data_IF_090588434631
#
_entry.id   IF_090588434631
#
_cell.length_a   1.000
_cell.length_b   1.000
_cell.length_c   1.000
_cell.angle_alpha   90.00
_cell.angle_beta   90.00
_cell.angle_gamma   90.00
#
_symmetry.space_group_name_H-M   'P 1'
#
loop_
_entity.id
_entity.type
_entity.pdbx_description
1 polymer ?
#
# COMPACT_ATOMS: atom_id res chain seq x y z
N UNK A 1 5.63 -38.15 -22.36
CA UNK A 1 4.69 -38.47 -21.40
C UNK A 1 4.34 -39.20 -20.38
N UNK A 2 4.68 -38.29 -19.39
CA UNK A 2 4.15 -38.80 -17.66
C UNK A 2 2.50 -39.26 -17.50
N UNK A 3 2.48 -39.95 -17.12
CA UNK A 3 0.98 -40.82 -16.52
C UNK A 3 0.00 -39.46 -16.02
N UNK A 4 -1.00 -38.61 -16.40
CA UNK A 4 -1.93 -38.17 -15.65
C UNK A 4 -2.96 -39.31 -15.06
N UNK A 5 -2.90 -39.62 -14.04
CA UNK A 5 -3.94 -40.46 -12.98
C UNK A 5 -4.84 -39.13 -13.10
N UNK A 6 -6.10 -39.24 -13.32
CA UNK A 6 -7.50 -38.59 -12.59
C UNK A 6 -7.92 -37.52 -13.09
N UNK A 7 -7.67 -37.13 -14.07
CA UNK A 7 -8.22 -36.06 -15.38
C UNK A 7 -9.90 -36.42 -15.21
N UNK A 8 -10.51 -35.46 -14.33
CA UNK A 8 -12.04 -35.46 -14.27
C UNK A 8 -12.59 -35.02 -15.59
N UNK A 9 -13.35 -34.90 -16.20
CA UNK A 9 -13.86 -34.31 -17.01
C UNK A 9 -14.10 -32.53 -16.51
N UNK A 10 -14.27 -32.28 -15.60
CA UNK A 10 -13.99 -30.78 -14.87
C UNK A 10 -12.83 -30.26 -14.79
N UNK A 11 -11.74 -30.77 -15.73
CA UNK A 11 -10.75 -30.58 -15.79
C UNK A 11 -9.99 -30.23 -17.09
N UNK A 12 -10.07 -28.79 -17.67
CA UNK A 12 -9.51 -28.36 -19.19
C UNK A 12 -8.29 -27.92 -18.98
N UNK A 13 -7.54 -28.59 -19.92
CA UNK A 13 -5.83 -28.32 -19.79
C UNK A 13 -5.17 -28.12 -21.54
N UNK A 14 -4.43 -26.86 -21.56
CA UNK A 14 -4.07 -25.76 -22.31
C UNK A 14 -3.14 -27.00 -23.28
N UNK A 15 -2.77 -26.43 -24.34
CA UNK A 15 -1.79 -27.25 -24.82
C UNK A 15 -0.21 -27.18 -24.12
N UNK A 16 0.57 -28.02 -24.61
CA UNK A 16 2.06 -27.70 -24.50
C UNK A 16 2.17 -27.50 -22.36
N UNK A 17 0.97 -27.68 -21.67
CA UNK A 17 1.50 -27.57 -20.46
C UNK A 17 1.63 -28.94 -19.53
N UNK A 18 2.83 -29.13 -18.75
CA UNK A 18 3.56 -29.71 -18.01
C UNK A 18 2.93 -30.05 -16.68
N UNK A 19 2.69 -31.33 -16.03
CA UNK A 19 1.56 -31.49 -15.26
C UNK A 19 2.44 -32.48 -14.91
N UNK A 20 2.75 -32.90 -13.11
CA UNK A 20 3.48 -33.75 -12.75
C UNK A 20 3.38 -33.73 -11.29
N UNK A 21 2.44 -34.85 -10.91
CA UNK A 21 2.82 -35.17 -9.09
C UNK A 21 1.35 -34.50 -8.77
N UNK A 22 0.71 -33.87 -9.64
CA UNK A 22 -0.28 -33.10 -8.94
C UNK A 22 -1.96 -33.58 -9.12
N UNK A 23 -2.85 -32.77 -8.04
CA UNK A 23 -4.19 -33.59 -8.23
C UNK A 23 -5.06 -32.25 -8.64
N UNK A 24 -5.78 -32.20 -9.69
CA UNK A 24 -6.67 -31.00 -10.41
C UNK A 24 -8.00 -31.52 -10.40
N UNK A 25 -8.94 -30.80 -9.84
CA UNK A 25 -10.44 -30.76 -9.99
C UNK A 25 -11.25 -29.42 -10.09
N UNK A 26 -12.19 -29.53 -10.84
CA UNK A 26 -12.96 -28.46 -11.40
C UNK A 26 -12.21 -26.98 -12.07
N UNK A 27 -11.33 -27.03 -13.10
CA UNK A 27 -10.06 -26.19 -13.75
C UNK A 27 -10.09 -25.50 -14.55
N UNK A 28 -9.62 -24.73 -15.31
CA UNK A 28 -9.55 -24.69 -16.25
C UNK A 28 -7.70 -23.63 -16.38
N UNK A 29 -6.89 -24.63 -17.40
CA UNK A 29 -5.54 -24.19 -17.13
C UNK A 29 -5.02 -24.13 -18.76
N UNK A 30 -4.58 -23.06 -18.70
CA UNK A 30 -4.43 -22.55 -19.96
C UNK A 30 -2.61 -22.77 -20.52
N UNK A 31 -2.51 -22.43 -21.72
CA UNK A 31 -1.19 -22.83 -22.00
C UNK A 31 0.03 -22.83 -21.57
N UNK A 32 1.29 -23.55 -22.03
CA UNK A 32 2.65 -23.67 -21.37
C UNK A 32 2.30 -23.93 -20.00
N UNK A 33 1.93 -24.07 -19.00
CA UNK A 33 1.94 -23.97 -17.77
C UNK A 33 2.83 -25.28 -16.79
N UNK A 34 3.31 -24.78 -16.05
CA UNK A 34 4.22 -26.06 -14.92
C UNK A 34 3.46 -26.16 -14.01
N UNK A 35 2.43 -27.50 -13.58
CA UNK A 35 2.43 -27.45 -12.19
C UNK A 35 2.89 -28.77 -11.70
N UNK A 36 3.84 -28.80 -11.02
CA UNK A 36 4.84 -29.71 -10.01
C UNK A 36 3.80 -29.34 -8.56
N UNK A 37 3.70 -30.69 -8.23
CA UNK A 37 3.87 -31.61 -6.73
C UNK A 37 2.54 -30.58 -5.92
N UNK A 38 1.46 -30.11 -6.96
CA UNK A 38 0.46 -29.48 -6.62
C UNK A 38 -0.91 -29.71 -6.47
N UNK A 39 -1.79 -28.90 -5.69
CA UNK A 39 -3.57 -29.44 -5.40
C UNK A 39 -4.02 -28.10 -6.39
N UNK A 40 -5.13 -28.58 -6.58
CA UNK A 40 -5.90 -27.76 -7.48
C UNK A 40 -7.77 -28.24 -7.18
N UNK A 41 -7.88 -27.47 -6.72
CA UNK A 41 -9.25 -28.13 -5.74
C UNK A 41 -10.36 -26.81 -6.41
N UNK A 42 -11.44 -26.76 -7.50
CA UNK A 42 -12.19 -25.86 -7.85
C UNK A 42 -13.64 -26.53 -7.37
N UNK A 43 -14.30 -25.42 -7.05
CA UNK A 43 -16.02 -25.91 -7.04
C UNK A 43 -16.59 -25.79 -8.39
N UNK A 44 -17.47 -26.75 -8.17
CA UNK A 44 -18.28 -26.69 -10.08
C UNK A 44 -18.80 -25.27 -10.55
N UNK A 45 -19.19 -24.52 -9.58
CA UNK A 45 -19.51 -22.96 -9.98
C UNK A 45 -18.40 -22.41 -9.86
N UNK A 46 -17.44 -22.40 -9.31
CA UNK A 46 -16.84 -21.36 -9.23
C UNK A 46 -15.16 -22.28 -9.64
N UNK A 47 -14.68 -22.61 -10.67
CA UNK A 47 -13.62 -23.37 -10.78
C UNK A 47 -12.40 -22.66 -10.55
N UNK A 48 -11.30 -23.49 -10.65
CA UNK A 48 -10.04 -22.69 -10.31
C UNK A 48 -9.24 -22.36 -11.68
N UNK A 49 -9.25 -20.72 -12.25
CA UNK A 49 -8.61 -20.46 -13.39
C UNK A 49 -7.32 -20.30 -13.65
N UNK A 50 -6.35 -20.82 -14.73
CA UNK A 50 -4.91 -20.71 -14.48
C UNK A 50 -4.62 -20.14 -15.54
N UNK A 51 -4.11 -19.02 -15.87
CA UNK A 51 -3.95 -18.16 -17.55
C UNK A 51 -2.73 -18.80 -17.69
N UNK A 52 -1.86 -18.60 -19.02
CA UNK A 52 -0.93 -19.03 -19.85
C UNK A 52 0.34 -18.96 -18.81
N UNK A 53 0.99 -20.11 -19.61
CA UNK A 53 2.64 -19.89 -18.58
C UNK A 53 2.45 -19.71 -17.27
N UNK A 54 1.59 -19.80 -16.79
CA UNK A 54 1.82 -19.77 -14.97
C UNK A 54 2.89 -21.33 -14.09
N UNK A 55 4.02 -21.22 -13.75
CA UNK A 55 4.34 -21.76 -13.15
C UNK A 55 3.48 -21.95 -11.23
N UNK A 56 3.47 -23.54 -10.99
CA UNK A 56 3.24 -23.84 -9.56
C UNK A 56 4.15 -24.80 -8.86
N UNK A 57 5.07 -24.66 -7.93
CA UNK A 57 5.57 -26.10 -7.33
C UNK A 57 5.21 -25.74 -5.88
N UNK A 58 4.81 -27.16 -5.56
CA UNK A 58 4.25 -27.51 -3.79
C UNK A 58 3.09 -26.25 -3.87
N UNK A 59 2.30 -26.46 -4.77
CA UNK A 59 1.39 -25.38 -4.43
C UNK A 59 -0.05 -25.86 -4.13
N UNK A 60 -1.03 -25.21 -3.08
CA UNK A 60 -2.50 -25.53 -3.11
C UNK A 60 -3.11 -24.36 -3.57
N UNK A 61 -4.01 -24.75 -4.42
CA UNK A 61 -4.89 -23.61 -4.93
C UNK A 61 -6.24 -23.79 -5.04
N UNK A 62 -7.40 -23.60 -4.09
CA UNK A 62 -8.38 -23.72 -3.92
C UNK A 62 -9.42 -22.73 -4.69
N UNK A 63 -10.80 -23.00 -4.81
CA UNK A 63 -12.19 -22.32 -5.17
C UNK A 63 -13.14 -22.63 -4.67
N UNK A 64 -13.28 -21.95 -2.94
CA UNK A 64 -14.69 -22.51 -2.45
C UNK A 64 -15.63 -21.93 -2.82
N UNK A 65 -15.96 -20.94 -3.40
CA UNK A 65 -16.92 -20.33 -3.69
C UNK A 65 -17.51 -18.87 -2.49
N UNK A 66 -16.61 -19.29 -1.33
CA UNK A 66 -17.61 -18.77 -0.32
C UNK A 66 -16.75 -17.37 -0.28
N UNK A 67 -17.52 -16.28 0.01
CA UNK A 67 -17.02 -15.10 0.14
C UNK A 67 -16.66 -14.46 1.35
N UNK A 68 -15.10 -14.06 1.18
CA UNK A 68 -14.39 -12.94 2.04
C UNK A 68 -14.65 -11.56 1.27
N UNK A 69 -15.17 -11.02 2.50
CA UNK A 69 -15.21 -9.99 2.12
C UNK A 69 -14.76 -8.53 2.94
N UNK A 70 -14.06 -7.28 2.67
CA UNK A 70 -13.84 -6.56 3.43
C UNK A 70 -14.29 -5.00 2.46
N UNK A 71 -14.58 -4.05 3.05
CA UNK A 71 -14.22 -2.87 3.00
C UNK A 71 -14.25 -1.50 3.51
N UNK A 72 -13.69 -0.14 2.73
CA UNK A 72 -13.29 1.11 3.56
C UNK A 72 -13.34 1.81 2.59
N UNK A 73 -13.70 3.17 3.05
CA UNK A 73 -13.79 4.24 2.10
C UNK A 73 -14.80 3.45 0.88
N UNK A 74 -15.63 3.20 0.59
CA UNK A 74 -16.24 2.72 -0.19
C UNK A 74 -16.08 1.83 -1.21
N UNK A 75 -15.24 1.61 -1.04
CA UNK A 75 -14.09 0.18 -1.98
C UNK A 75 -14.13 -1.06 -1.13
N UNK A 76 -14.96 -2.07 -2.19
CA UNK A 76 -15.32 -3.18 -1.59
C UNK A 76 -14.73 -4.34 -2.31
N UNK A 77 -13.75 -5.49 -1.35
CA UNK A 77 -13.38 -6.28 -2.01
C UNK A 77 -14.17 -7.19 -1.80
N UNK A 78 -14.52 -8.06 -2.87
CA UNK A 78 -14.67 -9.38 -2.28
C UNK A 78 -14.13 -10.49 -3.71
N UNK A 79 -14.18 -11.76 -2.94
CA UNK A 79 -13.74 -12.62 -3.58
C UNK A 79 -14.21 -14.21 -3.49
N UNK A 80 -14.50 -15.06 -4.34
CA UNK A 80 -15.30 -16.51 -4.34
C UNK A 80 -14.57 -17.29 -4.68
N UNK A 81 -13.36 -16.85 -6.14
CA UNK A 81 -12.93 -18.05 -7.19
C UNK A 81 -11.56 -17.38 -7.29
N UNK A 82 -10.50 -18.62 -7.10
CA UNK A 82 -9.52 -18.49 -7.71
C UNK A 82 -9.09 -18.54 -8.71
N UNK A 83 -8.06 -17.16 -9.45
CA UNK A 83 -7.79 -17.15 -10.81
C UNK A 83 -6.17 -16.72 -10.75
N UNK A 84 -5.24 -17.57 -11.40
CA UNK A 84 -4.44 -17.28 -11.96
C UNK A 84 -3.90 -16.32 -13.07
N UNK A 85 -3.21 -15.26 -12.80
CA UNK A 85 -3.09 -14.64 -14.22
C UNK A 85 -1.85 -15.24 -14.66
N UNK A 86 -2.01 -14.70 -16.71
CA UNK A 86 -0.44 -15.11 -17.42
C UNK A 86 1.02 -14.74 -16.49
N UNK A 87 1.87 -16.03 -16.71
CA UNK A 87 2.75 -16.18 -16.47
C UNK A 87 3.41 -15.38 -14.50
N UNK A 88 2.02 -16.21 -13.39
CA UNK A 88 2.63 -16.20 -12.17
C UNK A 88 3.20 -17.23 -11.91
N UNK A 89 3.90 -16.90 -10.91
CA UNK A 89 4.89 -17.79 -10.36
C UNK A 89 4.95 -18.15 -8.99
N UNK A 90 4.66 -18.83 -8.73
CA UNK A 90 4.20 -19.51 -7.09
C UNK A 90 4.73 -20.64 -6.47
N UNK A 91 5.75 -20.55 -5.39
CA UNK A 91 6.78 -22.25 -5.01
C UNK A 91 5.74 -22.26 -3.68
N UNK A 92 5.61 -23.48 -3.33
CA UNK A 92 5.17 -23.65 -1.70
C UNK A 92 4.52 -22.66 -0.71
N UNK A 93 3.23 -22.32 -1.77
CA UNK A 93 2.20 -21.50 -1.41
C UNK A 93 0.75 -21.83 -1.17
N UNK A 94 -0.07 -21.43 -0.37
CA UNK A 94 -1.19 -21.83 -0.53
C UNK A 94 -2.32 -20.40 -1.20
N UNK A 95 -3.12 -20.47 -1.86
CA UNK A 95 -4.28 -19.59 -2.69
C UNK A 95 -5.52 -19.91 -2.72
N UNK A 96 -6.35 -19.74 -2.10
CA UNK A 96 -7.78 -19.85 -1.62
C UNK A 96 -8.65 -18.35 -2.11
N UNK A 97 -9.65 -18.56 -3.25
CA UNK A 97 -10.62 -17.56 -3.36
C UNK A 97 -10.16 -15.95 -3.61
N UNK A 98 -9.05 -16.42 -4.15
CA UNK A 98 -7.86 -15.47 -4.70
C UNK A 98 -7.69 -14.66 -6.27
N UNK A 99 -7.81 -13.75 -6.54
CA UNK A 99 -7.30 -13.27 -8.04
C UNK A 99 -5.56 -13.01 -7.50
N UNK A 100 -4.59 -13.62 -8.29
CA UNK A 100 -3.59 -13.33 -8.79
C UNK A 100 -3.28 -12.72 -9.88
N UNK A 101 -2.84 -11.21 -10.50
CA UNK A 101 -2.75 -10.98 -11.68
C UNK A 101 -1.40 -11.18 -12.08
N UNK A 102 -1.35 -10.86 -13.64
CA UNK A 102 0.04 -11.83 -14.29
C UNK A 102 1.18 -10.96 -13.87
N UNK A 103 2.33 -11.71 -14.22
CA UNK A 103 3.33 -11.68 -13.85
C UNK A 103 3.73 -11.71 -12.66
N UNK A 104 2.94 -11.71 -11.70
CA UNK A 104 2.93 -11.64 -10.39
C UNK A 104 4.12 -13.03 -9.63
N UNK A 105 4.71 -12.98 -8.49
CA UNK A 105 6.29 -14.05 -8.00
C UNK A 105 5.91 -14.00 -6.19
N UNK A 106 5.66 -15.53 -6.19
CA UNK A 106 5.98 -15.29 -4.81
C UNK A 106 6.59 -17.29 -4.19
N UNK A 107 6.94 -16.78 -3.18
CA UNK A 107 7.61 -18.15 -2.60
C UNK A 107 6.82 -18.29 -1.06
N UNK A 108 6.69 -19.70 -0.55
CA UNK A 108 5.69 -19.83 0.76
C UNK A 108 4.70 -18.66 1.37
N UNK A 109 4.36 -18.44 -0.05
CA UNK A 109 3.07 -17.51 0.51
C UNK A 109 1.47 -18.03 1.04
N UNK A 110 0.82 -17.37 1.36
CA UNK A 110 -0.63 -17.61 2.21
C UNK A 110 -1.42 -16.70 1.59
N UNK A 111 -2.37 -16.83 0.71
CA UNK A 111 -3.05 -16.07 -0.13
C UNK A 111 -4.54 -16.30 -0.02
N UNK A 112 -5.33 -15.34 0.79
CA UNK A 112 -7.12 -15.65 0.84
C UNK A 112 -8.03 -14.24 0.39
N UNK A 113 -8.67 -14.62 0.31
CA UNK A 113 -9.78 -13.69 -0.22
C UNK A 113 -9.48 -12.23 -0.58
N UNK A 114 -8.11 -12.52 -1.34
CA UNK A 114 -7.14 -11.09 -1.69
C UNK A 114 -7.46 -11.17 -3.60
N UNK A 115 -7.43 -9.53 -3.98
CA UNK A 115 -6.47 -9.80 -5.07
C UNK A 115 -5.48 -8.91 -5.11
N UNK A 116 -4.49 -9.83 -6.08
CA UNK A 116 -3.01 -9.27 -5.86
C UNK A 116 -2.79 -8.55 -7.73
N UNK A 117 -2.63 -7.44 -7.90
CA UNK A 117 -2.25 -6.32 -8.67
C UNK A 117 -1.28 -7.26 -9.52
N UNK A 118 -0.99 -6.94 -10.94
CA UNK A 118 0.13 -7.66 -11.41
C UNK A 118 1.56 -6.61 -11.25
N UNK A 119 2.32 -8.26 -11.52
CA UNK A 119 3.81 -7.56 -11.59
C UNK A 119 4.10 -7.37 -10.10
N UNK A 120 3.65 -7.83 -8.98
CA UNK A 120 3.50 -7.78 -8.01
C UNK A 120 4.92 -9.02 -7.21
N UNK A 121 5.80 -8.82 -6.33
CA UNK A 121 6.85 -9.51 -5.58
C UNK A 121 5.74 -9.75 -4.16
N UNK A 122 5.49 -11.23 -4.17
CA UNK A 122 4.91 -11.48 -2.74
C UNK A 122 6.67 -12.12 -1.90
N UNK A 123 7.06 -11.88 -1.04
CA UNK A 123 8.54 -11.92 -0.48
C UNK A 123 8.15 -13.44 0.39
N UNK A 124 9.10 -13.93 0.94
CA UNK A 124 8.91 -15.31 1.02
C UNK A 124 8.02 -15.29 1.66
N UNK A 125 7.17 -16.13 2.64
CA UNK A 125 6.28 -16.68 4.03
C UNK A 125 5.36 -15.36 3.70
N UNK A 126 5.28 -14.23 3.03
CA UNK A 126 4.02 -13.62 2.84
C UNK A 126 2.84 -14.10 3.04
N UNK A 127 2.00 -13.62 3.44
CA UNK A 127 0.48 -14.01 4.61
C UNK A 127 -0.50 -12.70 3.88
N UNK A 128 -1.20 -12.74 3.35
CA UNK A 128 -2.33 -11.35 2.59
C UNK A 128 -3.80 -12.10 2.11
N UNK A 129 -3.94 -11.87 3.04
CA UNK A 129 -5.80 -11.96 3.58
C UNK A 129 -6.94 -10.32 3.13
N UNK A 130 -7.63 -10.81 2.16
CA UNK A 130 -8.55 -9.67 2.02
C UNK A 130 -8.05 -8.51 1.67
N UNK A 131 -6.72 -8.30 0.81
CA UNK A 131 -6.18 -7.41 0.91
C UNK A 131 -6.14 -7.20 -1.18
N UNK A 132 -6.54 -6.03 -1.37
CA UNK A 132 -6.09 -5.64 -2.81
C UNK A 132 -4.68 -4.92 -2.98
N UNK A 133 -4.18 -4.91 -3.97
CA UNK A 133 -3.21 -4.16 -4.43
C UNK A 133 -3.31 -3.91 -5.51
N UNK A 134 -2.59 -2.88 -5.98
CA UNK A 134 -1.96 -1.82 -7.33
C UNK A 134 -0.93 -2.95 -7.87
N UNK A 135 -0.37 -2.46 -8.98
CA UNK A 135 0.57 -3.63 -9.43
C UNK A 135 2.03 -2.71 -9.07
N UNK A 136 3.28 -3.59 -8.79
CA UNK A 136 4.85 -3.66 -8.99
C UNK A 136 4.51 -2.94 -7.07
N UNK A 137 3.81 -3.78 -6.67
CA UNK A 137 3.80 -3.89 -5.17
C UNK A 137 4.82 -5.10 -4.35
N UNK A 138 5.80 -4.64 -3.38
CA UNK A 138 6.34 -5.48 -2.95
C UNK A 138 6.17 -5.56 -1.58
N UNK A 139 5.39 -6.87 -1.16
CA UNK A 139 4.48 -7.12 -0.05
C UNK A 139 5.64 -8.59 0.75
N UNK A 140 5.99 -7.88 1.60
CA UNK A 140 6.60 -8.45 2.78
C UNK A 140 5.43 -8.71 3.95
N UNK A 141 5.42 -9.42 4.69
CA UNK A 141 4.89 -9.62 6.13
C UNK A 141 3.46 -10.05 6.13
N UNK A 142 2.64 -9.81 7.22
CA UNK A 142 0.77 -9.97 7.69
C UNK A 142 0.67 -8.86 6.96
N UNK A 143 -0.34 -8.82 5.92
CA UNK A 143 -0.81 -8.08 5.25
C UNK A 143 -2.50 -8.25 4.96
N UNK A 144 -3.28 -7.82 5.89
CA UNK A 144 -4.81 -8.09 6.18
C UNK A 144 -5.64 -6.87 6.39
N UNK A 145 -6.52 -6.88 5.35
CA UNK A 145 -7.61 -5.71 5.52
C UNK A 145 -7.13 -4.60 5.19
N UNK A 146 -6.48 -4.32 3.65
CA UNK A 146 -5.38 -3.55 3.43
C UNK A 146 -6.02 -2.95 1.79
N UNK A 147 -6.05 -2.19 1.84
CA UNK A 147 -6.29 -1.40 0.02
C UNK A 147 -4.84 -0.32 -0.61
N UNK A 148 -4.40 -1.15 -1.35
CA UNK A 148 -3.23 -0.47 -2.24
C UNK A 148 -4.01 -0.16 -3.22
N UNK A 149 -4.12 0.27 -3.53
CA UNK A 149 -4.64 1.31 -4.93
C UNK A 149 -3.92 2.27 -5.58
N UNK A 150 -2.03 2.87 -4.90
CA UNK A 150 -1.33 3.32 -5.58
C UNK A 150 -0.22 2.09 -5.85
N UNK A 151 -0.18 2.18 -7.13
CA UNK A 151 1.62 1.14 -7.50
C UNK A 151 2.40 1.29 -6.51
N UNK A 152 3.60 0.41 -6.37
CA UNK A 152 5.46 0.55 -6.13
C UNK A 152 4.99 0.80 -4.60
N UNK A 153 4.34 0.18 -3.89
CA UNK A 153 4.16 0.13 -2.56
C UNK A 153 5.19 -1.14 -1.80
N UNK A 154 5.98 -1.03 -1.02
CA UNK A 154 6.83 -1.38 -0.41
C UNK A 154 6.30 -1.58 1.10
N UNK A 155 6.30 -3.24 1.23
CA UNK A 155 6.38 -3.63 2.69
C UNK A 155 7.59 -4.22 3.37
N UNK A 156 8.12 -3.76 3.88
CA UNK A 156 9.10 -4.94 4.21
C UNK A 156 9.21 -6.45 4.92
N UNK A 157 9.99 -7.20 4.72
CA UNK A 157 9.85 -8.61 5.55
C UNK A 157 10.08 -8.31 7.08
N UNK A 158 9.89 -9.86 7.80
CA UNK A 158 9.77 -9.62 9.00
C UNK A 158 9.16 -8.91 10.09
N UNK A 159 7.94 -9.82 9.94
CA UNK A 159 6.64 -9.98 10.84
C UNK A 159 5.81 -8.74 11.34
N UNK A 160 5.77 -7.48 10.15
CA UNK A 160 4.80 -6.64 10.18
C UNK A 160 3.35 -7.17 10.03
N UNK A 161 2.74 -6.46 10.51
CA UNK A 161 1.28 -6.92 10.78
C UNK A 161 0.49 -5.48 9.83
N UNK A 162 -0.13 -5.05 8.71
CA UNK A 162 -0.51 -3.90 8.18
C UNK A 162 -2.09 -4.03 8.07
N UNK A 163 -2.82 -3.12 7.88
CA UNK A 163 -4.37 -2.86 8.06
C UNK A 163 -4.53 -1.42 7.51
N UNK A 164 -4.45 -1.15 6.27
CA UNK A 164 -3.73 0.13 5.85
C UNK A 164 -4.66 0.57 4.73
N UNK A 165 -4.75 1.42 4.21
CA UNK A 165 -5.21 1.97 2.89
C UNK A 165 -3.75 2.99 2.25
N UNK A 166 -3.53 2.70 1.44
CA UNK A 166 -2.47 3.30 0.22
C UNK A 166 -3.58 4.10 -0.69
N UNK A 167 -4.00 5.02 -1.01
CA UNK A 167 -4.70 5.45 -1.91
C UNK A 167 -3.83 5.93 -3.03
N UNK A 168 -4.01 5.90 -4.39
CA UNK A 168 -3.62 6.71 -6.09
C UNK A 168 -4.14 7.69 -5.64
N UNK A 169 -5.04 8.69 -5.11
CA UNK A 169 -5.60 9.84 -5.37
C UNK A 169 -4.97 10.81 -4.41
N UNK A 170 -4.30 11.85 -4.68
CA UNK A 170 -3.14 12.54 -3.78
C UNK A 170 -4.44 14.17 -4.13
N UNK A 171 -4.63 14.53 -2.86
CA UNK A 171 -5.67 16.08 -2.43
C UNK A 171 -4.00 16.55 -2.94
N UNK A 172 -4.47 17.40 -3.08
CA UNK A 172 -3.48 19.02 -3.69
C UNK A 172 -3.91 20.50 -3.91
N UNK A 173 -3.19 21.67 -3.71
CA UNK A 173 -3.36 22.87 -3.71
C UNK A 173 -2.94 23.38 -4.70
N UNK A 174 -3.63 23.61 -5.59
CA UNK A 174 -2.94 24.49 -7.18
C UNK A 174 -2.34 25.68 -7.11
N UNK A 175 -1.48 26.37 -7.85
CA UNK A 175 -0.89 27.40 -7.52
C UNK A 175 -1.50 28.76 -7.74
N UNK A 176 -3.32 28.95 -7.95
CA UNK A 176 -4.22 29.62 -8.34
C UNK A 176 -5.29 29.16 -6.75
N UNK A 177 -4.31 28.60 -5.87
CA UNK A 177 -5.74 27.96 -4.59
C UNK A 177 -6.68 27.11 -4.34
N UNK A 178 -6.89 26.59 -5.46
CA UNK A 178 -7.72 25.16 -5.33
C UNK A 178 -7.58 24.06 -5.46
N UNK A 179 -8.18 23.47 -4.74
CA UNK A 179 -7.88 21.90 -4.03
C UNK A 179 -8.63 21.23 -5.39
N UNK A 180 -7.47 20.13 -5.63
CA UNK A 180 -7.78 19.11 -6.56
C UNK A 180 -7.16 18.13 -6.00
N UNK A 181 -7.77 16.95 -6.89
CA UNK A 181 -6.78 15.29 -6.77
C UNK A 181 -6.20 15.04 -7.57
N UNK A 182 -5.09 14.85 -7.54
CA UNK A 182 -4.34 13.87 -8.65
C UNK A 182 -4.54 12.44 -8.65
N UNK A 183 -5.44 12.05 -9.32
CA UNK A 183 -5.65 10.22 -9.11
C UNK A 183 -4.73 9.49 -10.47
N UNK A 184 -5.08 8.34 -10.02
CA UNK A 184 -3.79 7.29 -10.67
C UNK A 184 -2.57 7.80 -10.36
N UNK A 185 -2.02 8.20 -9.49
CA UNK A 185 -0.46 8.38 -9.16
C UNK A 185 -0.14 6.85 -8.32
N UNK A 186 0.85 6.37 -8.27
CA UNK A 186 1.56 5.30 -7.62
C UNK A 186 1.96 5.61 -6.18
N UNK A 187 1.66 5.00 -5.39
CA UNK A 187 1.96 5.27 -3.76
C UNK A 187 3.33 4.58 -3.17
N UNK A 188 4.47 4.96 -3.37
CA UNK A 188 5.62 4.95 -2.92
C UNK A 188 6.12 4.57 -1.75
N UNK A 189 4.75 4.62 -0.64
CA UNK A 189 5.37 4.23 0.68
C UNK A 189 6.22 2.58 1.03
N UNK A 190 7.23 3.25 1.87
CA UNK A 190 7.75 2.40 2.68
C UNK A 190 7.66 1.96 4.17
N UNK A 191 7.29 0.68 4.30
CA UNK A 191 6.71 0.26 5.65
C UNK A 191 7.71 -0.71 5.74
N UNK A 192 8.31 -0.50 6.74
CA UNK A 192 9.80 -0.98 7.54
C UNK A 192 9.09 -2.45 8.17
N UNK A 193 10.29 -3.64 8.02
CA UNK A 193 10.27 -4.15 9.12
C UNK A 193 9.62 -4.28 10.19
N UNK A 194 8.80 -5.32 10.60
CA UNK A 194 8.13 -5.57 12.03
C UNK A 194 7.18 -3.94 12.53
N UNK A 195 6.70 -3.60 11.66
CA UNK A 195 5.71 -2.76 12.01
C UNK A 195 4.38 -3.26 12.26
N UNK A 196 3.78 -2.55 12.87
CA UNK A 196 2.86 -3.09 12.87
C UNK A 196 1.24 -2.06 12.94
N UNK A 197 0.66 -1.84 12.14
CA UNK A 197 -0.82 -1.35 12.07
C UNK A 197 -2.36 -1.88 12.11
N UNK A 198 -2.04 -1.54 14.12
CA UNK A 198 -2.88 -2.22 15.08
C UNK A 198 -4.30 -1.61 15.75
N UNK A 199 -4.90 -1.76 16.55
CA UNK A 199 -5.82 -1.01 17.20
C UNK A 199 -5.38 -0.89 18.63
N UNK A 200 -5.93 -0.32 19.73
CA UNK A 200 -5.59 0.19 21.02
C UNK A 200 -4.06 -0.72 21.23
N UNK A 201 -3.10 0.35 21.39
CA UNK A 201 -1.73 0.03 21.72
C UNK A 201 -1.10 -0.31 20.60
N UNK A 202 -1.10 -1.06 19.25
CA UNK A 202 -0.04 -1.13 18.39
C UNK A 202 0.21 -2.94 18.52
N UNK A 203 -0.89 -3.47 19.19
CA UNK A 203 -0.44 -4.69 19.18
C UNK A 203 -1.59 -4.97 18.52
N UNK A 204 -1.56 -6.55 17.90
CA UNK A 204 -2.42 -7.14 16.51
C UNK A 204 -3.25 -8.25 17.85
N UNK A 205 -4.61 -8.28 17.96
CA UNK A 205 -5.34 -8.72 18.70
C UNK A 205 -5.61 -10.07 18.42
N UNK A 206 -5.49 -11.16 19.48
CA UNK A 206 -5.54 -12.71 18.94
C UNK A 206 -6.76 -12.81 18.29
N UNK A 207 -6.08 -13.80 17.23
CA UNK A 207 -7.57 -14.16 16.73
C UNK A 207 -7.07 -15.93 16.37
N UNK A 208 -8.20 -16.34 15.80
CA UNK A 208 -7.59 -18.18 15.55
C UNK A 208 -7.17 -18.09 13.80
N UNK A 209 -7.63 -17.44 13.33
CA UNK A 209 -7.11 -17.33 11.90
C UNK A 209 -6.55 -15.70 11.28
N UNK A 210 -5.72 -15.31 10.17
CA UNK A 210 -5.81 -13.65 9.93
C UNK A 210 -7.29 -13.40 9.37
N UNK A 211 -7.94 -14.48 8.36
CA UNK A 211 -9.33 -14.11 7.93
C UNK A 211 -10.37 -13.74 8.60
N UNK A 212 -10.04 -14.66 10.00
CA UNK A 212 -10.57 -14.28 11.37
C UNK A 212 -10.86 -12.80 12.50
N UNK A 213 -9.58 -12.57 12.14
CA UNK A 213 -9.13 -11.39 13.27
C UNK A 213 -10.02 -10.36 13.20
N UNK A 214 -9.95 -9.77 14.51
CA UNK A 214 -11.12 -8.44 13.99
C UNK A 214 -10.06 -7.43 13.96
N UNK A 215 -9.12 -7.28 13.86
CA UNK A 215 -8.09 -6.61 13.60
C UNK A 215 -8.25 -5.27 12.65
N UNK A 216 -9.44 -4.94 11.16
CA UNK A 216 -9.90 -3.65 10.99
C UNK A 216 -11.24 -3.36 11.60
N UNK A 217 -11.95 -4.40 12.37
CA UNK A 217 -13.50 -3.97 12.62
C UNK A 217 -13.30 -3.09 13.53
N UNK A 218 -12.35 -2.07 13.67
CA UNK A 218 -11.54 -1.45 15.15
C UNK A 218 -10.60 -0.35 14.61
N UNK A 219 -10.30 -0.30 13.22
CA UNK A 219 -9.61 1.09 12.20
C UNK A 219 -8.97 0.38 11.31
N UNK A 220 -8.74 1.33 10.14
CA UNK A 220 -7.67 1.39 9.16
C UNK A 220 -6.83 2.53 8.94
N UNK A 221 -5.64 2.96 9.31
CA UNK A 221 -4.82 3.81 8.86
C UNK A 221 -4.65 4.48 7.17
N UNK A 222 -4.72 5.70 6.93
CA UNK A 222 -4.41 6.00 5.23
C UNK A 222 -3.07 6.85 5.04
N UNK A 223 -2.60 6.05 4.83
CA UNK A 223 -1.20 6.66 4.25
C UNK A 223 -0.36 6.77 2.64
N UNK A 224 -0.30 8.49 3.01
CA UNK A 224 0.20 8.90 1.44
C UNK A 224 1.67 8.44 1.26
N UNK A 225 2.06 8.01 0.20
CA UNK A 225 3.64 7.50 0.35
C UNK A 225 4.30 8.32 1.16
N UNK A 226 4.67 7.73 2.73
CA UNK A 226 5.53 7.88 3.93
C UNK A 226 6.20 6.89 3.99
N UNK A 227 7.20 7.32 5.05
CA UNK A 227 8.35 6.57 5.06
C UNK A 227 7.71 6.43 6.70
N UNK A 228 8.06 4.67 7.12
CA UNK A 228 7.55 3.95 8.37
C UNK A 228 8.79 3.38 8.81
N UNK A 229 9.44 3.80 9.57
CA UNK A 229 10.74 2.66 9.86
C UNK A 229 10.40 1.56 10.74
N UNK A 230 11.75 0.75 11.03
CA UNK A 230 11.05 -0.57 11.29
C UNK A 230 10.81 -0.43 12.81
N UNK A 231 10.05 -1.84 12.92
CA UNK A 231 9.32 -1.77 14.68
C UNK A 231 8.61 -0.75 14.95
N UNK A 232 8.05 -0.23 14.20
CA UNK A 232 6.48 1.12 14.49
C UNK A 232 5.61 0.03 14.68
N UNK A 233 4.74 1.35 15.27
CA UNK A 233 3.40 1.02 15.96
C UNK A 233 2.74 1.80 15.91
N UNK A 234 1.89 2.22 14.32
CA UNK A 234 1.02 3.03 14.14
C UNK A 234 -0.66 2.35 14.55
N UNK A 235 -1.32 3.30 15.71
CA UNK A 235 -2.30 3.35 16.20
C UNK A 235 -3.45 3.24 15.33
N UNK A 236 -4.14 2.28 14.58
CA UNK A 236 -5.80 2.66 13.99
C UNK A 236 -6.51 3.22 14.83
N UNK A 237 -7.28 4.65 14.31
CA UNK A 237 -7.85 5.39 14.90
C UNK A 237 -9.37 4.65 14.41
N UNK A 238 -10.90 4.65 14.98
CA UNK A 238 -11.88 4.04 14.81
C UNK A 238 -12.50 4.21 13.55
N UNK A 239 -12.53 5.70 12.61
CA UNK A 239 -12.83 5.99 11.93
C UNK A 239 -13.35 5.11 10.67
N UNK A 240 -14.10 4.45 10.61
CA UNK A 240 -14.75 4.18 9.37
C UNK A 240 -16.05 5.28 8.99
N UNK A 241 -15.44 5.35 7.88
CA UNK A 241 -15.61 6.34 6.93
C UNK A 241 -16.76 5.87 5.81
N UNK A 242 -18.16 5.96 6.37
CA UNK A 242 -19.72 5.94 5.57
C UNK A 242 -19.42 6.23 4.16
N UNK A 243 -19.42 5.49 2.87
CA UNK A 243 -19.21 5.49 1.68
C UNK A 243 -17.92 6.10 0.92
N UNK A 244 -17.71 6.99 0.29
CA UNK A 244 -16.72 7.52 -0.50
C UNK A 244 -16.45 8.87 -0.28
N UNK A 245 -16.06 8.68 0.83
CA UNK A 245 -15.17 10.72 1.54
C UNK A 245 -14.04 11.36 0.39
N UNK A 246 -14.00 12.31 -0.19
CA UNK A 246 -13.46 12.79 -0.48
C UNK A 246 -12.14 12.46 -0.04
N UNK A 247 -10.91 12.51 -0.45
CA UNK A 247 -9.36 12.81 -0.03
C UNK A 247 -8.91 14.31 0.57
N UNK A 248 -10.06 15.06 0.46
CA UNK A 248 -9.71 16.30 1.23
C UNK A 248 -10.45 16.22 2.64
N UNK A 249 -11.69 15.26 2.64
CA UNK A 249 -12.49 15.08 4.25
C UNK A 249 -11.23 14.27 4.94
N UNK A 250 -10.90 13.25 4.34
CA UNK A 250 -10.48 11.87 5.05
C UNK A 250 -9.23 13.24 5.81
N UNK A 251 -8.27 13.88 5.41
CA UNK A 251 -7.69 14.56 5.80
C UNK A 251 -7.70 15.98 7.16
N UNK A 252 -8.92 15.80 7.03
CA UNK A 252 -9.79 16.40 8.16
C UNK A 252 -10.46 16.05 9.28
N UNK A 253 -10.41 14.53 9.24
CA UNK A 253 -10.82 13.62 10.09
C UNK A 253 -9.65 13.19 11.41
N UNK A 254 -10.48 13.52 12.61
CA UNK A 254 -9.92 12.72 13.75
C UNK A 254 -9.87 11.78 14.40
N UNK A 255 -10.71 11.04 14.07
CA UNK A 255 -11.32 9.73 14.18
C UNK A 255 -10.22 9.03 13.05
N UNK A 256 -9.40 9.43 12.70
CA UNK A 256 -8.86 8.41 11.64
C UNK A 256 -7.11 8.35 12.19
N UNK A 257 -6.76 7.81 11.39
CA UNK A 257 -5.02 7.73 11.70
C UNK A 257 -4.54 7.97 10.35
N UNK A 258 -4.20 8.96 10.20
CA UNK A 258 -3.51 9.06 8.88
C UNK A 258 -1.93 9.62 8.53
N UNK A 259 -1.12 9.08 7.83
CA UNK A 259 0.46 9.49 7.41
C UNK A 259 0.06 10.51 5.76
N UNK A 260 0.62 11.79 6.11
CA UNK A 260 0.94 12.91 5.02
C UNK A 260 1.90 11.85 4.06
N UNK A 261 2.05 12.88 2.43
CA UNK A 261 2.46 12.74 1.83
C UNK A 261 4.37 12.76 2.56
N UNK A 262 4.87 11.92 2.34
CA UNK A 262 7.21 12.44 2.94
C UNK A 262 7.29 12.14 3.99
N UNK A 263 5.92 11.87 5.04
CA UNK A 263 6.53 12.02 6.32
C UNK A 263 6.88 11.02 6.98
N UNK A 264 7.86 11.25 7.93
CA UNK A 264 8.97 10.41 8.48
C UNK A 264 8.54 9.96 10.27
N UNK A 265 8.45 8.50 10.12
CA UNK A 265 7.23 8.08 11.35
C UNK A 265 8.42 6.99 11.90
N UNK A 266 8.49 7.01 13.32
CA UNK A 266 9.39 6.28 14.03
C UNK A 266 8.43 6.08 15.41
N UNK A 267 8.90 4.57 15.64
CA UNK A 267 8.46 3.94 17.22
C UNK A 267 6.98 4.26 17.12
N UNK A 268 6.36 5.02 17.38
CA UNK A 268 4.89 4.59 17.87
C UNK A 268 3.74 6.08 17.51
N UNK A 269 2.86 5.36 16.81
CA UNK A 269 2.12 6.63 16.62
C UNK A 269 0.17 6.85 16.47
N UNK A 270 -0.51 7.96 16.40
CA UNK A 270 -1.78 7.72 16.26
C UNK A 270 -2.19 9.49 15.29
N UNK A 271 -3.43 8.76 15.10
CA UNK A 271 -4.27 10.59 14.29
C UNK A 271 -3.22 10.22 12.95
N UNK A 272 -3.66 11.95 12.92
CA UNK A 272 -2.94 12.90 11.69
C UNK A 272 -1.54 12.83 11.70
N UNK A 273 -0.56 12.47 10.90
CA UNK A 273 0.63 13.19 11.07
C UNK A 273 0.78 13.97 9.67
N UNK A 274 1.00 14.93 9.39
CA UNK A 274 1.03 15.95 8.39
C UNK A 274 2.17 15.49 7.28
N UNK A 275 1.90 16.00 5.80
CA UNK A 275 2.88 16.24 5.41
C UNK A 275 3.70 16.54 5.31
N UNK A 276 5.50 15.58 5.27
CA UNK A 276 6.55 16.27 5.16
C UNK A 276 6.94 15.99 6.79
N UNK A 277 6.01 15.88 7.42
CA UNK A 277 6.42 15.93 9.23
C UNK A 277 6.82 14.62 9.54
N UNK A 278 8.11 15.18 11.00
CA UNK A 278 8.46 13.70 12.07
C UNK A 278 7.41 13.48 12.59
N UNK A 279 7.14 12.09 13.08
CA UNK A 279 6.53 11.49 14.42
C UNK A 279 7.56 10.41 14.86
N UNK A 280 8.08 10.64 16.26
CA UNK A 280 8.66 9.99 16.84
C UNK A 280 8.34 9.07 17.78
N UNK A 281 6.98 9.73 18.49
CA UNK A 281 6.20 9.10 19.85
C UNK A 281 4.74 9.54 19.73
N UNK A 282 3.85 9.11 20.73
CA UNK A 282 2.22 9.09 20.94
C UNK A 282 2.11 10.85 20.88
N UNK A 283 2.77 11.23 20.89
CA UNK A 283 2.46 12.56 22.05
C UNK A 283 2.67 13.36 20.22
N UNK A 284 1.87 13.92 19.91
CA UNK A 284 1.34 15.36 18.99
C UNK A 284 2.39 16.08 19.27
N UNK A 285 2.65 16.69 21.03
CA UNK A 285 3.88 17.56 20.88
C UNK A 285 5.42 17.16 20.82
N UNK A 286 5.42 16.34 20.38
CA UNK A 286 6.90 15.66 19.83
C UNK A 286 7.28 15.99 18.86
N UNK A 287 5.91 16.02 17.74
CA UNK A 287 6.38 15.74 15.98
C UNK A 287 6.85 17.23 16.06
N UNK A 288 7.53 17.12 14.65
CA UNK A 288 7.92 18.24 14.09
C UNK A 288 7.44 18.32 12.44
N UNK A 289 6.75 19.54 12.66
CA UNK A 289 6.70 19.90 11.31
C UNK A 289 6.90 20.41 10.29
N UNK A 290 7.02 20.10 9.18
CA UNK A 290 8.28 20.66 8.23
C UNK A 290 9.25 19.84 8.40
N UNK A 291 10.09 19.32 9.11
CA UNK A 291 11.26 18.66 9.36
C UNK A 291 11.87 17.86 8.80
N UNK A 292 11.05 17.04 7.52
CA UNK A 292 11.57 16.21 6.77
C UNK A 292 12.14 16.77 5.21
N UNK A 293 11.43 18.58 5.57
CA UNK A 293 11.73 19.14 3.84
C UNK A 293 13.66 19.60 4.51
N UNK A 294 13.55 20.40 5.51
CA UNK A 294 14.93 20.85 6.31
C UNK A 294 16.32 19.57 6.19
N UNK A 295 15.74 18.88 6.59
CA UNK A 295 16.69 18.03 7.71
C UNK A 295 16.61 16.23 7.07
N UNK A 296 15.89 16.27 6.23
CA UNK A 296 15.92 13.96 5.81
C UNK A 296 14.92 14.83 4.44
N UNK A 297 14.98 15.65 3.12
CA UNK A 297 14.61 15.72 1.91
C UNK A 297 14.78 14.67 1.06
N UNK A 298 16.14 13.76 1.16
CA UNK A 298 16.49 12.67 0.48
C UNK A 298 14.97 11.64 1.15
N UNK A 299 14.07 11.59 1.68
CA UNK A 299 12.89 10.81 1.81
C UNK A 299 11.93 11.30 0.63
N UNK A 300 11.55 12.45 0.92
CA UNK A 300 10.97 12.97 -0.36
C UNK A 300 11.17 12.24 -1.82
N UNK A 301 13.14 12.93 -2.07
CA UNK A 301 13.40 12.44 -2.92
C UNK A 301 13.30 11.22 -3.74
N UNK A 302 13.35 10.09 -2.65
CA UNK A 302 13.25 8.78 -3.09
C UNK A 302 12.03 8.28 -3.50
N UNK A 303 11.35 8.69 -2.39
CA UNK A 303 9.82 8.91 -2.63
C UNK A 303 9.64 9.03 -4.45
N UNK A 304 9.45 10.53 -5.15
CA UNK A 304 9.11 10.80 -6.17
C UNK A 304 10.12 10.21 -6.67
N UNK A 305 11.41 9.74 -6.96
CA UNK A 305 11.53 8.78 -7.88
C UNK A 305 11.41 7.64 -7.59
N UNK A 306 11.04 6.84 -6.84
CA UNK A 306 10.13 5.69 -7.19
C UNK A 306 8.91 6.02 -7.69
N UNK A 307 8.19 7.13 -7.64
CA UNK A 307 7.03 7.45 -8.44
C UNK A 307 7.19 7.54 -9.90
N UNK A 308 8.57 8.44 -9.73
CA UNK A 308 8.83 8.39 -11.61
C UNK A 308 9.39 7.24 -12.25
N UNK A 309 9.94 5.68 -11.73
CA UNK A 309 10.35 5.21 -12.32
C UNK A 309 8.89 4.03 -12.84
N UNK A 310 7.70 4.12 -11.90
CA UNK A 310 6.75 3.93 -12.27
C UNK A 310 5.51 4.62 -13.04
N UNK A 311 5.65 5.48 -13.28
CA UNK A 311 4.87 6.50 -14.28
C UNK A 311 5.87 6.44 -15.41
N UNK A 312 7.10 6.42 -16.07
CA UNK A 312 7.87 5.80 -17.26
C UNK A 312 7.84 7.50 -17.90
N UNK A 313 6.88 7.45 -19.01
CA UNK A 313 6.72 8.62 -20.29
C UNK A 313 5.72 9.67 -19.25
N UNK A 314 5.05 9.35 -18.06
CA UNK A 314 3.92 10.07 -17.49
C UNK A 314 4.58 10.72 -16.51
N UNK A 315 5.78 10.88 -15.93
CA UNK A 315 6.42 11.11 -15.08
C UNK A 315 6.28 12.79 -14.70
N UNK A 316 6.13 13.86 -15.44
CA UNK A 316 5.47 14.78 -15.64
C UNK A 316 4.09 15.30 -14.43
N UNK A 317 2.87 14.13 -14.77
CA UNK A 317 2.02 14.34 -13.44
C UNK A 317 2.69 14.77 -12.05
N UNK A 318 4.08 14.50 -11.63
CA UNK A 318 4.52 14.54 -10.14
C UNK A 318 4.50 16.32 -10.29
N UNK A 319 5.00 16.76 -11.11
CA UNK A 319 5.12 18.78 -11.18
C UNK A 319 4.38 18.82 -9.69
N UNK A 320 3.02 18.76 -10.11
CA UNK A 320 2.43 19.09 -9.02
C UNK A 320 2.25 18.96 -7.81
N UNK A 321 2.57 17.37 -7.73
CA UNK A 321 2.31 16.98 -5.75
C UNK A 321 3.26 17.50 -5.03
N UNK A 322 4.19 17.30 -5.20
CA UNK A 322 4.98 17.95 -3.74
C UNK A 322 4.58 19.33 -3.72
N UNK A 323 5.05 20.64 -4.48
CA UNK A 323 4.72 21.89 -4.37
C UNK A 323 3.29 21.83 -3.83
N UNK A 324 2.00 21.36 -4.93
CA UNK A 324 1.05 20.92 -4.35
C UNK A 324 0.29 20.67 -3.14
N UNK A 325 0.55 19.47 -2.76
CA UNK A 325 0.55 19.15 -1.04
C UNK A 325 1.45 20.29 0.33
N UNK A 326 2.73 20.79 -0.43
CA UNK A 326 2.89 21.72 0.45
C UNK A 326 2.60 22.59 0.52
N UNK A 327 1.69 23.07 -0.11
CA UNK A 327 0.78 24.21 0.11
C UNK A 327 -0.92 23.85 0.49
N UNK A 328 -1.19 22.50 0.10
CA UNK A 328 -2.50 22.30 0.93
C UNK A 328 -1.94 22.42 2.49
N UNK A 329 -0.77 21.70 2.56
CA UNK A 329 0.03 21.33 4.07
C UNK A 329 -0.49 22.63 4.82
N UNK A 330 -0.08 23.50 4.45
CA UNK A 330 0.30 25.11 4.81
C UNK A 330 -0.78 25.76 5.05
N UNK A 331 -2.12 25.18 3.69
CA UNK A 331 -3.67 25.91 4.50
C UNK A 331 -4.16 25.56 5.58
N UNK A 332 -4.00 23.85 5.40
CA UNK A 332 -4.44 22.71 6.62
C UNK A 332 -3.87 23.64 8.21
N UNK A 333 -2.52 23.58 8.04
CA UNK A 333 -1.79 23.97 9.53
C UNK A 333 -2.30 25.28 9.98
N UNK A 334 -2.60 26.18 8.61
CA UNK A 334 -2.90 27.59 8.44
C UNK A 334 -4.96 27.52 9.53
N UNK A 335 -5.66 26.69 9.08
CA UNK A 335 -6.87 26.81 9.53
C UNK A 335 -6.83 26.02 11.07
N UNK A 336 -6.00 25.23 12.01
CA UNK A 336 -5.16 24.50 12.59
C UNK A 336 -5.16 25.75 13.65
N UNK A 337 -4.14 26.54 13.18
CA UNK A 337 -3.21 27.67 13.90
C UNK A 337 -5.02 28.62 14.29
N UNK A 338 -5.36 29.49 13.26
CA UNK A 338 -6.73 29.86 13.72
C UNK A 338 -8.05 29.90 14.43
N UNK A 339 -7.83 28.59 14.80
CA UNK A 339 -8.85 27.57 15.44
C UNK A 339 -9.96 27.47 14.42
N UNK A 340 -9.80 27.27 13.33
CA UNK A 340 -11.13 26.56 12.33
C UNK A 340 -11.41 25.10 12.50
N UNK A 341 -10.09 24.46 12.74
CA UNK A 341 -10.57 23.02 13.49
C UNK A 341 -9.57 22.65 14.82
N UNK A 342 -10.42 21.38 15.77
CA UNK A 342 -9.34 21.23 16.72
C UNK A 342 -8.09 20.39 16.30
N UNK A 343 -6.93 21.11 17.37
CA UNK A 343 -5.67 20.35 16.91
C UNK A 343 -4.77 20.07 17.84
N UNK A 344 -4.03 19.01 17.78
CA UNK A 344 -3.09 18.45 18.65
C UNK A 344 -1.69 18.88 19.16
N UNK A 345 -1.52 19.85 18.44
CA UNK A 345 -0.34 21.09 18.06
C UNK A 345 -0.39 22.05 18.59
N UNK A 346 0.83 22.58 19.52
CA UNK A 346 0.94 23.48 19.76
C UNK A 346 0.48 24.71 18.96
N UNK A 347 0.66 25.86 19.47
CA UNK A 347 0.79 27.35 18.45
C UNK A 347 1.82 27.40 18.12
N UNK A 348 3.08 27.04 18.89
CA UNK A 348 4.14 27.45 18.66
C UNK A 348 4.41 26.55 17.44
N UNK A 349 4.26 25.17 17.58
CA UNK A 349 4.10 23.62 16.42
C UNK A 349 4.13 23.99 14.81
N UNK A 350 2.55 24.66 15.19
CA UNK A 350 1.81 25.19 14.07
C UNK A 350 2.57 26.23 13.32
N UNK A 351 2.85 27.20 14.32
CA UNK A 351 4.21 28.72 13.43
C UNK A 351 5.29 28.28 13.12
N UNK A 352 5.78 27.54 13.54
CA UNK A 352 7.08 26.91 13.40
C UNK A 352 7.07 25.68 11.92
N UNK A 353 5.98 25.38 11.55
CA UNK A 353 5.62 24.32 10.80
C UNK A 353 5.23 25.26 9.45
N UNK A 354 4.66 26.12 9.81
CA UNK A 354 3.90 27.49 8.61
C UNK A 354 5.95 27.54 8.72
N UNK A 355 6.35 28.36 8.78
CA UNK A 355 7.42 29.09 8.56
C UNK A 355 8.14 28.06 8.15
N UNK A 356 8.47 27.12 8.18
CA UNK A 356 9.45 25.93 7.18
C UNK A 356 8.30 25.73 5.93
N UNK A 357 7.53 25.19 5.89
CA UNK A 357 6.85 25.44 4.60
C UNK A 357 6.78 26.30 3.71
N UNK A 358 6.52 27.31 4.54
CA UNK A 358 6.49 28.59 3.21
C UNK A 358 7.86 29.02 3.12
N UNK A 359 8.53 29.22 3.88
CA UNK A 359 10.28 29.52 3.38
C UNK A 359 10.37 28.56 2.00
N UNK A 360 10.09 27.13 1.73
CA UNK A 360 10.08 25.87 0.85
C UNK A 360 9.69 26.19 0.02
N UNK A 361 8.34 26.97 0.12
CA UNK A 361 7.49 27.17 -1.28
C UNK A 361 8.66 28.17 -1.66
N UNK A 362 9.12 29.01 -1.09
CA UNK A 362 9.27 30.08 -1.91
C UNK A 362 10.67 30.15 -2.53
N UNK A 363 11.49 28.91 -2.18
CA UNK A 363 12.74 28.91 -2.58
C UNK A 363 12.66 28.56 -4.02
N UNK A 364 11.66 27.58 -4.38
CA UNK A 364 11.64 26.81 -5.75
C UNK A 364 12.55 25.78 -5.59
N UNK A 365 13.03 24.97 -4.60
CA UNK A 365 13.93 23.78 -4.50
C UNK A 365 13.23 22.75 -5.22
N UNK A 366 11.57 22.44 -4.77
CA UNK A 366 10.71 21.72 -5.09
C UNK A 366 10.38 21.59 -6.11
N UNK A 367 10.78 22.87 -6.90
CA UNK A 367 10.14 22.89 -8.60
C UNK A 367 10.30 21.85 -9.37
N UNK A 368 9.71 21.38 -10.23
CA UNK A 368 10.09 20.27 -11.24
C UNK A 368 9.83 20.76 -12.65
N UNK A 369 10.68 20.53 -13.89
CA UNK A 369 10.35 20.74 -15.36
C UNK A 369 8.98 20.08 -15.80
N UNK A 370 8.82 20.09 -17.33
CA UNK A 370 7.29 19.53 -18.13
C UNK A 370 7.54 18.33 -18.27
N UNK A 371 8.57 17.77 -17.76
CA UNK A 371 9.46 16.03 -17.68
C UNK A 371 9.33 15.69 -16.91
N UNK A 372 9.02 16.38 -15.68
CA UNK A 372 8.78 15.86 -14.27
C UNK A 372 10.63 15.51 -13.45
N UNK A 373 10.99 16.31 -13.99
CA UNK A 373 12.52 16.29 -13.23
C UNK A 373 12.76 17.35 -12.72
N UNK A 374 13.76 17.13 -11.41
CA UNK A 374 13.79 18.70 -10.49
C UNK A 374 14.62 19.39 -11.08
N UNK A 375 13.90 21.02 -10.98
CA UNK A 375 14.50 22.12 -11.58
C UNK A 375 16.15 22.31 -10.84
N UNK A 376 16.20 21.61 -9.45
CA UNK A 376 17.17 22.02 -8.64
C UNK A 376 17.94 20.81 -8.09
N UNK A 377 19.43 20.81 -8.16
CA UNK A 377 20.13 19.56 -7.98
C UNK A 377 20.26 20.02 -6.22
N UNK A 378 19.16 18.90 -5.38
CA UNK A 378 19.96 18.57 -4.14
C UNK A 378 21.34 18.52 -3.75
N UNK A 379 21.86 18.80 -2.77
CA UNK A 379 23.45 18.99 -2.32
C UNK A 379 23.08 18.79 -1.34
N UNK A 380 24.36 18.01 -0.09
CA UNK A 380 24.02 18.52 1.20
C UNK A 380 25.08 19.83 1.58
N UNK A 381 24.89 20.49 2.69
CA UNK A 381 26.08 21.63 2.68
C UNK A 381 26.47 21.32 4.09
N UNK A 382 27.79 20.88 4.17
CA UNK A 382 28.18 20.24 4.95
C UNK A 382 28.47 21.42 6.21
N UNK A 383 29.08 23.06 5.62
CA UNK A 383 29.11 23.98 6.97
C UNK A 383 28.13 24.32 7.20
N UNK A 384 26.56 24.52 7.18
CA UNK A 384 25.28 24.38 7.42
C UNK A 384 24.53 23.52 7.94
N UNK A 385 25.38 22.17 7.95
CA UNK A 385 24.86 21.12 8.35
C UNK A 385 23.10 20.61 7.70
N UNK A 386 23.07 21.12 6.22
CA UNK A 386 21.86 21.20 6.41
C UNK A 386 22.15 20.55 4.67
N UNK A 387 20.73 20.58 4.11
CA UNK A 387 20.22 19.86 2.86
C UNK A 387 20.01 21.61 1.95
N UNK A 388 20.89 22.19 0.87
CA UNK A 388 20.77 23.30 0.24
C UNK A 388 20.17 22.37 -1.62
#
# INVERSE_FOLDING_TARGET
>A
MSFVAGLNDTVHVGAHTDIQHSVLHHADIGDHCRLLNSVIEGHPDWPVVIGDGVILINCHVQSTGKAGAFSFCGTTLEQRQTRLGKGVALSNSRIVDSTVEAGSQGFGASIAHSHIGPQNALRSFANVSLTQTASHCNLGSEVSKTLIAGAGFVSEHYSSYLSLLAPADYPILTADGREVVLSDLPNASNIGAGTVFANYGGEPLPATSLDESPGSAKGTAVVYSSFVCINCRVINRYGQPEGQPSPFDLLRRQDLTLLGFGSFVENKLTGRVPAFAYAGDLSPRSHRLGWVLEKKPGIILNTVKKMQVQLGNEAYRLRDLVQGTLRLECQLLQEELDGGRPTFYTREQLQDGLRIMQAQLSDGRWAMDEAGRWLHAWRFDSTREQWV
#
